data_IF_534281891804
#
_entry.id   IF_534281891804
#
_cell.length_a   1.000
_cell.length_b   1.000
_cell.length_c   1.000
_cell.angle_alpha   90.00
_cell.angle_beta   90.00
_cell.angle_gamma   90.00
#
_symmetry.space_group_name_H-M   'P 1'
#
loop_
_entity.id
_entity.type
_entity.pdbx_description
1 polymer ?
#
# COMPACT_ATOMS: atom_id res chain seq x y z
N UNK A 1 33.49 42.47 -29.15
CA UNK A 1 33.86 42.64 -27.72
C UNK A 1 33.32 41.17 -27.05
N UNK A 2 33.59 40.71 -26.20
CA UNK A 2 33.77 38.79 -26.17
C UNK A 2 32.61 38.38 -25.43
N UNK A 3 32.41 37.19 -25.60
CA UNK A 3 31.79 36.12 -24.12
C UNK A 3 30.34 35.95 -24.45
N UNK A 4 29.63 35.09 -24.63
CA UNK A 4 29.67 33.60 -24.08
C UNK A 4 29.43 33.30 -22.62
N UNK A 5 28.74 32.52 -22.54
CA UNK A 5 28.64 31.69 -21.52
C UNK A 5 26.80 31.36 -20.79
N UNK A 6 25.87 31.05 -21.19
CA UNK A 6 25.95 29.30 -20.99
C UNK A 6 25.45 28.70 -19.35
N UNK A 7 23.59 28.66 -19.41
CA UNK A 7 23.32 28.79 -18.27
C UNK A 7 23.95 27.33 -17.68
N UNK A 8 23.93 26.69 -16.42
CA UNK A 8 24.52 25.87 -15.57
C UNK A 8 22.48 24.97 -15.19
N UNK A 9 22.03 24.27 -16.06
CA UNK A 9 20.76 23.39 -15.61
C UNK A 9 21.62 22.14 -14.91
N UNK A 10 22.66 21.98 -14.40
CA UNK A 10 24.05 20.89 -14.30
C UNK A 10 23.45 20.54 -12.56
N UNK A 11 22.84 21.12 -11.91
CA UNK A 11 23.52 20.83 -10.31
C UNK A 11 22.06 20.19 -9.54
N UNK A 12 20.88 19.08 -9.93
CA UNK A 12 20.47 18.15 -9.75
C UNK A 12 20.11 17.00 -10.21
N UNK A 13 21.25 16.62 -11.26
CA UNK A 13 21.86 15.19 -11.59
C UNK A 13 22.78 14.10 -10.60
N UNK A 14 23.12 14.73 -9.74
CA UNK A 14 23.97 13.68 -8.80
C UNK A 14 23.54 13.35 -7.42
N UNK A 15 22.58 13.42 -6.91
CA UNK A 15 21.55 12.34 -6.12
C UNK A 15 21.97 10.84 -5.70
N UNK A 16 21.48 10.58 -7.07
CA UNK A 16 21.00 9.22 -7.37
C UNK A 16 21.96 8.23 -7.62
N UNK A 17 23.43 8.12 -6.88
CA UNK A 17 24.36 6.81 -7.05
C UNK A 17 25.06 6.89 -5.54
N UNK A 18 24.85 7.50 -4.93
CA UNK A 18 25.17 7.39 -3.39
C UNK A 18 24.36 6.57 -2.46
N UNK A 19 23.51 5.56 -2.99
CA UNK A 19 22.87 4.40 -2.59
C UNK A 19 22.45 2.72 -2.45
N UNK A 20 23.88 2.44 -2.47
CA UNK A 20 24.23 1.10 -3.73
C UNK A 20 25.39 0.41 -3.01
N UNK A 21 26.14 1.00 -1.42
CA UNK A 21 27.20 0.96 -1.03
C UNK A 21 27.51 0.74 0.54
N UNK A 22 26.45 -0.09 1.23
CA UNK A 22 26.62 -0.81 2.50
C UNK A 22 26.11 -1.82 3.19
N UNK A 23 25.83 -2.79 2.09
CA UNK A 23 25.63 -4.20 2.34
C UNK A 23 26.48 -5.10 2.65
N UNK A 24 27.58 -5.33 3.58
CA UNK A 24 28.58 -5.83 3.56
C UNK A 24 29.42 -5.88 4.96
N UNK A 25 28.47 -6.42 5.64
CA UNK A 25 29.16 -6.40 7.17
C UNK A 25 28.57 -6.36 8.72
N UNK A 26 27.54 -8.15 8.75
CA UNK A 26 27.12 -8.09 9.93
C UNK A 26 27.39 -9.65 9.88
N UNK A 27 28.13 -10.86 10.69
CA UNK A 27 27.49 -11.96 11.32
C UNK A 27 27.03 -11.40 12.56
N UNK A 28 25.02 -11.48 12.02
CA UNK A 28 24.39 -11.75 13.58
C UNK A 28 24.27 -13.07 13.73
N UNK A 29 24.61 -14.19 13.93
CA UNK A 29 24.52 -15.47 14.68
C UNK A 29 23.98 -14.78 16.00
N UNK A 30 22.56 -15.60 15.87
CA UNK A 30 21.62 -15.57 17.26
C UNK A 30 21.70 -17.11 17.04
N UNK A 31 22.21 -17.58 18.47
CA UNK A 31 22.06 -19.03 19.05
C UNK A 31 21.05 -18.74 20.04
N UNK A 32 19.54 -19.02 19.86
CA UNK A 32 18.97 -19.07 20.56
C UNK A 32 18.16 -20.53 20.52
N UNK A 33 18.29 -21.42 21.74
CA UNK A 33 17.69 -22.67 21.76
C UNK A 33 16.37 -22.79 22.08
N UNK A 34 15.97 -23.50 21.70
CA UNK A 34 14.65 -23.65 21.45
C UNK A 34 13.83 -23.61 23.11
N UNK A 35 13.29 -22.72 23.13
CA UNK A 35 11.94 -22.32 24.37
C UNK A 35 10.70 -22.57 23.70
N UNK A 36 10.82 -23.63 23.99
CA UNK A 36 9.41 -24.71 24.82
C UNK A 36 8.14 -23.64 25.64
N UNK A 37 7.76 -22.46 24.75
CA UNK A 37 6.26 -22.07 25.31
C UNK A 37 5.38 -21.96 24.55
N UNK A 38 4.51 -23.05 24.47
CA UNK A 38 3.17 -22.97 23.59
C UNK A 38 2.92 -22.36 24.90
N UNK A 39 2.28 -20.99 24.53
CA UNK A 39 1.10 -20.19 25.15
C UNK A 39 0.29 -20.08 24.25
N UNK A 40 -0.44 -20.80 23.65
CA UNK A 40 -1.70 -21.34 22.84
C UNK A 40 -2.57 -19.86 22.92
N UNK A 41 -1.54 -18.83 21.88
CA UNK A 41 -2.56 -17.41 21.77
C UNK A 41 -3.58 -17.52 20.61
N UNK A 42 -3.94 -18.32 20.48
CA UNK A 42 -4.37 -18.97 19.03
C UNK A 42 -6.02 -19.47 19.41
N UNK A 43 -6.34 -19.35 20.79
CA UNK A 43 -8.05 -19.47 21.49
C UNK A 43 -8.40 -17.99 22.00
N UNK A 44 -7.69 -16.73 21.73
CA UNK A 44 -8.40 -15.63 21.41
C UNK A 44 -8.44 -14.90 20.42
N UNK A 45 -8.88 -16.06 19.75
CA UNK A 45 -8.94 -15.91 17.62
C UNK A 45 -9.93 -14.42 17.53
N UNK A 46 -9.19 -13.23 17.76
CA UNK A 46 -9.38 -12.27 16.31
C UNK A 46 -10.89 -12.12 16.09
N UNK A 47 -11.74 -11.61 16.52
CA UNK A 47 -13.38 -11.72 16.44
C UNK A 47 -12.81 -10.16 16.02
N UNK A 48 -11.67 -10.06 14.90
CA UNK A 48 -11.75 -9.09 13.68
C UNK A 48 -12.66 -9.22 13.08
N UNK A 49 -13.73 -8.25 12.71
CA UNK A 49 -14.45 -8.48 11.93
C UNK A 49 -13.91 -9.27 10.53
N UNK A 50 -14.57 -10.34 10.32
CA UNK A 50 -13.90 -11.21 8.98
C UNK A 50 -14.89 -10.54 7.96
N UNK A 51 -14.45 -10.15 6.98
CA UNK A 51 -14.55 -9.52 5.82
C UNK A 51 -14.32 -10.04 4.92
N UNK A 52 -14.77 -10.05 3.81
CA UNK A 52 -14.44 -10.04 2.49
C UNK A 52 -14.62 -8.88 1.10
N UNK A 53 -13.16 -8.51 0.64
CA UNK A 53 -12.90 -7.61 -0.27
C UNK A 53 -12.79 -7.97 -1.12
N UNK A 54 -13.00 -6.90 -2.19
CA UNK A 54 -13.18 -7.11 -3.77
C UNK A 54 -13.14 -5.73 -4.23
N UNK A 55 -11.49 -5.72 -4.65
CA UNK A 55 -11.19 -4.25 -4.32
C UNK A 55 -10.79 -4.02 -6.45
N UNK A 56 -11.40 -2.31 -6.71
CA UNK A 56 -11.14 -2.31 -8.20
C UNK A 56 -12.47 -2.83 -8.53
N UNK A 57 -13.34 -2.57 -8.27
CA UNK A 57 -14.10 -3.52 -8.71
C UNK A 57 -15.35 -2.48 -10.18
N UNK A 58 -15.25 -2.91 -11.55
CA UNK A 58 -15.77 -2.05 -12.46
C UNK A 58 -17.05 -2.30 -12.17
N UNK A 59 -18.29 -1.41 -12.03
CA UNK A 59 -19.09 -1.11 -12.40
C UNK A 59 -19.93 -0.23 -12.97
N UNK A 60 -19.00 0.63 -13.87
CA UNK A 60 -19.65 1.09 -14.94
C UNK A 60 -18.58 1.53 -16.09
N UNK A 61 -18.72 1.34 -17.71
CA UNK A 61 -17.57 2.14 -18.56
C UNK A 61 -18.76 3.30 -19.06
N UNK A 62 -17.75 4.46 -19.25
CA UNK A 62 -18.65 5.80 -19.63
C UNK A 62 -17.07 6.55 -20.24
N UNK A 63 -17.34 6.90 -21.36
CA UNK A 63 -16.65 7.51 -22.09
C UNK A 63 -15.20 6.83 -22.13
N UNK A 64 -15.59 5.29 -22.07
CA UNK A 64 -13.97 4.96 -21.98
C UNK A 64 -13.52 4.70 -21.28
N UNK A 65 -13.73 5.09 -19.63
CA UNK A 65 -13.18 5.00 -18.64
C UNK A 65 -14.20 4.04 -17.75
N UNK A 66 -13.35 3.43 -17.11
CA UNK A 66 -14.08 2.62 -15.89
C UNK A 66 -14.14 2.81 -14.80
N UNK A 67 -15.22 3.66 -14.21
CA UNK A 67 -15.41 3.47 -12.91
C UNK A 67 -15.67 2.43 -12.29
N UNK A 68 -14.85 2.63 -10.92
CA UNK A 68 -14.38 1.62 -9.80
C UNK A 68 -15.00 1.55 -8.56
N UNK A 69 -15.35 0.66 -7.80
CA UNK A 69 -15.32 0.61 -6.38
C UNK A 69 -14.80 -0.48 -5.61
N UNK A 70 -14.52 -0.36 -4.08
CA UNK A 70 -14.35 -1.22 -3.24
C UNK A 70 -15.68 -1.64 -2.51
N UNK A 71 -15.64 -3.36 -2.62
CA UNK A 71 -17.12 -4.10 -2.27
C UNK A 71 -16.49 -4.52 -1.05
N UNK A 72 -17.55 -4.21 0.23
CA UNK A 72 -16.99 -5.06 1.65
C UNK A 72 -17.98 -6.15 2.06
N UNK A 73 -17.72 -7.13 2.39
CA UNK A 73 -18.81 -8.05 2.35
C UNK A 73 -18.53 -8.70 4.08
N UNK A 74 -19.49 -8.65 5.05
CA UNK A 74 -19.45 -9.07 5.73
C UNK A 74 -19.38 -10.71 6.00
N UNK A 75 -18.59 -11.58 6.59
CA UNK A 75 -18.16 -12.97 6.50
C UNK A 75 -19.70 -13.48 7.34
N UNK A 76 -20.36 -14.50 6.98
CA UNK A 76 -21.74 -15.27 7.46
C UNK A 76 -23.16 -14.66 7.40
N UNK A 77 -22.97 -13.53 6.00
CA UNK A 77 -23.91 -12.66 6.37
C UNK A 77 -24.84 -13.12 4.69
N UNK A 78 -26.26 -13.78 5.02
CA UNK A 78 -26.49 -14.54 3.35
C UNK A 78 -27.26 -13.24 2.82
N UNK A 79 -27.95 -11.89 3.53
CA UNK A 79 -28.37 -11.19 2.55
C UNK A 79 -27.87 -9.70 3.16
N UNK A 80 -26.24 -9.18 3.63
CA UNK A 80 -26.71 -7.72 4.32
C UNK A 80 -27.39 -6.51 3.75
N UNK A 81 -27.76 -5.78 4.29
CA UNK A 81 -27.75 -4.41 3.76
C UNK A 81 -27.05 -3.81 3.35
N UNK A 82 -27.21 -2.90 1.87
CA UNK A 82 -26.75 -2.11 1.39
C UNK A 82 -26.08 -0.72 1.57
N UNK A 83 -24.85 -0.35 2.11
CA UNK A 83 -24.21 1.14 2.36
C UNK A 83 -22.86 1.14 1.28
N UNK A 84 -23.93 2.50 0.86
CA UNK A 84 -22.97 3.14 -0.02
C UNK A 84 -21.85 4.59 0.62
N UNK A 85 -20.96 4.13 0.46
CA UNK A 85 -20.24 5.40 0.47
C UNK A 85 -19.16 5.98 -0.06
N UNK A 86 -19.71 7.26 -0.56
CA UNK A 86 -19.05 8.24 -1.73
C UNK A 86 -18.28 9.24 -1.49
N UNK A 87 -16.72 9.31 -1.28
CA UNK A 87 -16.27 10.54 -0.60
C UNK A 87 -16.32 11.57 -1.53
N UNK A 88 -15.63 12.59 -0.55
CA UNK A 88 -15.83 14.13 -1.19
C UNK A 88 -14.68 14.18 -2.38
N UNK A 89 -14.44 15.51 -2.84
CA UNK A 89 -13.26 16.22 -3.24
C UNK A 89 -14.09 17.23 -4.45
N UNK A 90 -14.83 17.63 -3.49
CA UNK A 90 -15.52 18.57 -4.51
C UNK A 90 -15.67 19.22 -5.97
N UNK A 91 -16.17 18.02 -6.60
CA UNK A 91 -16.11 17.53 -7.63
C UNK A 91 -15.57 17.54 -8.72
N UNK A 92 -13.98 17.20 -8.25
CA UNK A 92 -12.67 17.82 -8.93
C UNK A 92 -11.83 16.40 -8.97
N UNK A 93 -12.24 15.99 -8.14
CA UNK A 93 -11.66 14.16 -7.88
C UNK A 93 -12.47 13.66 -6.83
N UNK A 94 -12.72 12.23 -6.68
CA UNK A 94 -13.74 11.36 -6.29
C UNK A 94 -13.38 9.73 -6.60
#
# INVERSE_FOLDING_TARGET
MFASLQRPILVRLTTCVAWLGLCASLPAQQNNAPATSDVNSSAANDTIAQHTLLSDLPYATVDGHELKLDLYIPAGATEPRLVVWIHGGGWRGG
#
